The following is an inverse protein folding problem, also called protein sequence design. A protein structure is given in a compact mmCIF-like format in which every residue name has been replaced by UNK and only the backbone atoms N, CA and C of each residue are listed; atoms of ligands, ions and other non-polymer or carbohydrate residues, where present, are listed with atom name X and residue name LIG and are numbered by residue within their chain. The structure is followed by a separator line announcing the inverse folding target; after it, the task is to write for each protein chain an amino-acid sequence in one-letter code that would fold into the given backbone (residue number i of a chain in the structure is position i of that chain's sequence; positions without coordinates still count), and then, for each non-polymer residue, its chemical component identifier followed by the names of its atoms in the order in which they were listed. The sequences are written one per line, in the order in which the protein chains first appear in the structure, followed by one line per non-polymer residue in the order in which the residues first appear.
data_IF_708810943977
#
_entry.id   IF_708810943977
#
_cell.length_a   1.000
_cell.length_b   1.000
_cell.length_c   1.000
_cell.angle_alpha   90.00
_cell.angle_beta   90.00
_cell.angle_gamma   90.00
#
_symmetry.space_group_name_H-M   'P 1'
#
loop_
_entity.id
_entity.type
_entity.pdbx_description
1 polymer ?
#
# COMPACT_ATOMS: atom_id res chain seq x y z
N UNK A 1 -3.01 -20.68 -3.92
CA UNK A 1 -2.91 -19.00 -3.69
C UNK A 1 -1.67 -18.86 -3.41
N UNK A 2 -1.02 -17.93 -4.31
CA UNK A 2 -0.42 -17.12 -4.51
C UNK A 2 -0.94 -15.53 -4.00
N UNK A 3 0.12 -14.89 -2.51
CA UNK A 3 -0.60 -13.52 -1.93
C UNK A 3 0.54 -12.76 -2.18
N UNK A 4 0.58 -11.54 -2.89
CA UNK A 4 1.43 -10.22 -2.59
C UNK A 4 1.09 -9.68 -1.74
N UNK A 5 2.53 -8.51 -0.93
CA UNK A 5 2.09 -7.61 -0.14
C UNK A 5 3.43 -6.83 -0.23
N UNK A 6 2.72 -5.57 0.01
CA UNK A 6 3.22 -4.43 -0.28
C UNK A 6 3.69 -3.53 0.87
N UNK A 7 4.76 -3.08 1.43
CA UNK A 7 4.66 -2.77 2.28
C UNK A 7 5.47 -1.13 2.04
N UNK A 8 4.34 -0.23 2.39
CA UNK A 8 4.55 1.29 1.93
C UNK A 8 5.05 2.13 2.99
N UNK A 9 6.39 2.25 3.40
CA UNK A 9 6.88 2.64 4.19
C UNK A 9 8.24 3.31 4.12
N UNK A 10 9.10 4.22 5.21
CA UNK A 10 10.24 4.95 4.36
C UNK A 10 10.32 5.37 2.79
N UNK A 11 9.37 6.29 2.86
CA UNK A 11 9.10 6.38 0.70
C UNK A 11 9.74 7.48 0.25
N UNK A 12 11.10 6.99 -0.12
CA UNK A 12 11.85 8.23 -0.87
C UNK A 12 11.73 7.97 -2.33
N UNK A 13 12.16 8.78 -3.11
CA UNK A 13 12.73 9.00 -4.34
C UNK A 13 13.63 8.03 -4.95
N UNK A 14 14.40 7.66 -3.96
CA UNK A 14 15.34 6.75 -4.43
C UNK A 14 15.71 5.59 -3.72
N UNK A 15 15.78 4.46 -4.55
CA UNK A 15 15.91 3.29 -4.47
C UNK A 15 16.59 2.57 -3.53
N UNK A 16 16.94 1.57 -2.42
CA UNK A 16 17.70 1.02 -1.27
C UNK A 16 18.82 0.51 -2.11
N UNK A 17 18.80 0.35 -3.03
CA UNK A 17 20.24 -0.16 -3.77
C UNK A 17 21.27 1.41 -4.06
N UNK A 18 20.62 2.46 -3.84
CA UNK A 18 21.44 3.65 -3.57
C UNK A 18 22.40 4.06 -2.24
N UNK A 19 23.48 3.88 -2.57
CA UNK A 19 24.68 4.30 -1.06
C UNK A 19 24.15 5.70 -0.53
N UNK A 20 23.72 6.55 -0.83
CA UNK A 20 23.30 7.71 -0.01
C UNK A 20 22.00 8.07 -1.03
N UNK A 21 20.78 7.59 -0.01
CA UNK A 21 19.57 7.91 -0.87
C UNK A 21 19.39 9.26 -0.65
N UNK A 22 18.02 10.08 -1.22
CA UNK A 22 17.39 11.18 -0.97
C UNK A 22 16.87 10.62 0.29
N UNK A 23 16.72 11.84 1.28
CA UNK A 23 15.51 11.94 2.54
C UNK A 23 14.62 11.32 2.04
N UNK A 24 13.99 10.73 3.21
CA UNK A 24 12.39 10.22 2.88
C UNK A 24 11.48 11.34 2.94
N UNK A 25 10.44 11.72 1.90
CA UNK A 25 9.35 12.83 1.96
C UNK A 25 8.36 12.57 1.49
N UNK A 26 7.95 11.56 2.38
CA UNK A 26 6.42 11.10 2.04
C UNK A 26 6.08 10.03 3.44
N UNK A 27 5.03 10.17 4.38
CA UNK A 27 4.52 9.41 5.28
C UNK A 27 4.47 7.98 4.99
N UNK A 28 4.75 7.11 6.02
CA UNK A 28 3.70 5.85 5.54
C UNK A 28 3.09 5.44 5.60
N UNK A 29 1.99 4.75 4.91
CA UNK A 29 0.60 4.25 4.05
C UNK A 29 0.46 3.58 5.09
N UNK A 30 1.36 2.30 4.87
CA UNK A 30 0.83 0.87 6.11
C UNK A 30 1.30 -0.11 5.37
N UNK A 31 0.47 -1.13 5.12
CA UNK A 31 0.34 -2.80 4.31
C UNK A 31 -0.60 -2.86 3.86
N UNK A 32 -0.26 -3.34 2.15
CA UNK A 32 -1.56 -3.27 1.34
C UNK A 32 -1.42 -5.21 0.65
N UNK A 33 -2.04 -5.72 0.72
CA UNK A 33 -2.33 -7.45 0.39
C UNK A 33 -2.87 -7.57 -0.35
N UNK A 34 -2.81 -8.49 -1.67
CA UNK A 34 -3.53 -8.53 -2.87
C UNK A 34 -3.46 -10.18 -3.29
N UNK A 35 -4.15 -10.95 -4.21
CA UNK A 35 -3.58 -12.18 -4.58
C UNK A 35 -4.11 -11.52 -5.97
N UNK A 36 -3.67 -10.70 -6.51
CA UNK A 36 -3.42 -9.74 -8.04
C UNK A 36 -2.58 -8.72 -7.83
N UNK A 37 -1.57 -9.18 -8.00
CA UNK A 37 -0.01 -8.17 -7.85
C UNK A 37 -0.25 -6.73 -8.94
N UNK A 38 -0.61 -6.49 -10.01
CA UNK A 38 -1.10 -5.51 -10.56
C UNK A 38 -2.19 -4.43 -10.46
N UNK A 39 -3.44 -5.69 -8.95
CA UNK A 39 -4.30 -4.40 -8.37
C UNK A 39 -3.80 -3.98 -7.52
N UNK A 40 -2.44 -4.72 -6.89
CA UNK A 40 -1.91 -4.22 -5.80
C UNK A 40 -1.01 -3.28 -5.99
N UNK A 41 -0.27 -3.24 -6.77
CA UNK A 41 0.98 -2.04 -6.99
C UNK A 41 -0.08 -0.95 -8.35
N UNK A 42 -1.18 -1.33 -8.47
CA UNK A 42 -1.47 0.27 -9.25
C UNK A 42 -2.40 0.80 -7.48
N UNK A 43 -2.97 0.14 -6.67
CA UNK A 43 -3.37 0.44 -5.80
C UNK A 43 -2.56 1.21 -4.69
N UNK A 44 -0.94 0.93 -4.63
CA UNK A 44 -0.12 1.51 -3.89
C UNK A 44 0.27 2.70 -4.26
N UNK A 45 0.52 2.96 -5.74
CA UNK A 45 0.57 3.91 -6.76
C UNK A 45 -0.60 5.11 -6.46
N UNK A 46 -2.52 4.75 -6.78
CA UNK A 46 -2.89 5.44 -6.48
C UNK A 46 -2.89 6.33 -4.98
N UNK A 47 -2.49 5.35 -3.65
CA UNK A 47 -2.67 6.07 -2.91
C UNK A 47 -1.28 7.26 -2.58
N UNK A 48 -0.36 7.21 -3.38
CA UNK A 48 0.87 7.76 -3.03
C UNK A 48 0.47 8.80 -4.14
N UNK A 49 -0.24 8.91 -5.39
CA UNK A 49 -1.16 10.20 -5.87
C UNK A 49 -1.86 10.59 -4.67
N UNK A 50 -2.77 10.15 -4.02
CA UNK A 50 -3.87 10.73 -3.16
C UNK A 50 -2.86 11.71 -1.75
N UNK A 51 -2.17 11.02 -1.81
CA UNK A 51 -1.29 11.76 -0.06
C UNK A 51 -0.82 12.88 -0.71
N UNK A 52 -1.24 14.12 0.68
CA UNK A 52 -0.42 15.49 1.01
C UNK A 52 0.35 15.53 0.86
N UNK A 53 1.44 14.76 0.92
CA UNK A 53 2.69 14.45 0.59
C UNK A 53 3.49 13.93 -0.39
N UNK A 54 4.73 14.05 -0.39
CA UNK A 54 5.66 12.91 -1.33
C UNK A 54 5.30 13.44 -3.36
N UNK A 55 5.42 14.98 -3.11
CA UNK A 55 5.53 15.52 -4.66
C UNK A 55 6.70 15.15 -5.63
N UNK A 56 8.04 14.96 -4.78
CA UNK A 56 9.41 14.39 -5.13
C UNK A 56 8.94 13.30 -5.78
N UNK A 57 8.25 12.08 -5.50
CA UNK A 57 8.02 10.81 -5.33
C UNK A 57 6.90 10.65 -7.05
N UNK A 58 5.88 11.44 -6.72
CA UNK A 58 5.00 11.69 -7.56
C UNK A 58 5.52 11.93 -9.26
N UNK A 59 6.81 13.30 -8.86
CA UNK A 59 7.26 13.71 -10.34
C UNK A 59 8.40 12.85 -10.78
N UNK A 60 8.96 12.21 -9.79
CA UNK A 60 9.88 10.59 -10.10
C UNK A 60 8.83 9.38 -10.92
N UNK A 61 7.73 9.16 -10.54
CA UNK A 61 6.89 8.43 -11.11
C UNK A 61 6.72 8.75 -12.46
N UNK A 62 6.34 10.03 -12.43
CA UNK A 62 6.10 10.88 -14.05
C UNK A 62 7.24 10.69 -14.70
N UNK A 63 8.13 11.16 -14.41
CA UNK A 63 9.47 11.42 -15.01
C UNK A 63 9.89 9.85 -15.69
N UNK A 64 10.06 8.60 -14.76
CA UNK A 64 10.54 7.88 -15.00
C UNK A 64 9.44 6.84 -16.14
N UNK A 65 8.21 7.03 -16.18
CA UNK A 65 7.58 6.43 -17.01
C UNK A 65 6.84 5.25 -16.02
N UNK A 66 6.52 5.36 -14.64
CA UNK A 66 6.44 4.23 -14.02
C UNK A 66 5.18 3.95 -14.55
N UNK A 67 4.18 4.74 -14.52
CA UNK A 67 2.80 3.95 -14.77
C UNK A 67 2.72 2.79 -16.07
N UNK A 68 3.56 3.21 -16.82
CA UNK A 68 3.99 1.67 -18.01
C UNK A 68 4.04 0.70 -17.50
N UNK A 69 4.61 -0.30 -16.56
CA UNK A 69 4.39 -1.56 -15.74
C UNK A 69 3.08 -1.81 -15.59
N UNK A 70 2.20 -0.89 -15.24
CA UNK A 70 0.71 -1.03 -14.80
C UNK A 70 0.15 -1.44 -16.25
N UNK A 71 0.09 -0.55 -17.03
CA UNK A 71 -0.47 -0.83 -18.00
C UNK A 71 -0.31 -1.96 -19.05
N UNK A 72 0.77 -1.98 -19.08
CA UNK A 72 1.51 -3.60 -19.87
C UNK A 72 1.29 -4.85 -19.11
N UNK A 73 1.51 -4.78 -17.84
CA UNK A 73 0.98 -5.83 -16.93
C UNK A 73 -0.08 -6.61 -17.42
N UNK A 74 -1.10 -5.14 -17.46
CA UNK A 74 -2.60 -5.41 -17.21
C UNK A 74 -2.53 -6.30 -19.15
N UNK A 75 -2.05 -5.41 -19.85
CA UNK A 75 -2.31 -6.21 -21.34
C UNK A 75 -1.89 -7.10 -21.41
N UNK A 76 -0.74 -7.82 -21.33
CA UNK A 76 -0.49 -9.15 -21.37
C UNK A 76 -1.20 -10.05 -20.44
N UNK A 77 -1.96 -9.38 -19.69
CA UNK A 77 -2.73 -10.56 -18.73
C UNK A 77 -2.32 -11.19 -17.74
N UNK A 78 -1.25 -10.25 -17.10
CA UNK A 78 -0.74 -10.56 -15.39
C UNK A 78 -1.52 -10.33 -14.44
N UNK A 79 -2.44 -9.32 -14.65
CA UNK A 79 -3.65 -9.03 -13.19
C UNK A 79 -4.36 -8.29 -14.06
N UNK A 80 -5.67 -7.69 -13.19
CA UNK A 80 -5.96 -6.48 -13.77
C UNK A 80 -5.82 -5.14 -13.06
N UNK A 81 -5.68 -4.08 -13.31
CA UNK A 81 -5.11 -2.89 -12.46
C UNK A 81 -6.91 -2.75 -12.33
N UNK A 82 -8.39 -3.19 -11.92
CA UNK A 82 -9.27 -2.67 -11.10
C UNK A 82 -8.85 -3.15 -9.81
N UNK A 83 -9.63 -2.68 -8.69
CA UNK A 83 -9.18 -2.86 -7.34
C UNK A 83 -10.54 -1.70 -6.45
N UNK A 84 -10.79 -2.74 -5.24
CA UNK A 84 -11.66 -2.10 -4.16
C UNK A 84 -10.40 -2.00 -2.68
N UNK A 85 -10.58 -1.12 -2.45
CA UNK A 85 -9.59 -0.70 -0.92
C UNK A 85 -10.80 -1.24 0.13
N UNK A 86 -10.10 -2.66 0.82
CA UNK A 86 -11.00 -2.82 2.08
C UNK A 86 -10.52 -2.51 2.79
N UNK A 87 -10.73 -1.80 4.35
CA UNK A 87 -10.27 -1.76 5.49
C UNK A 87 -10.69 -3.19 6.40
N UNK A 88 -9.49 -3.25 7.01
CA UNK A 88 -9.26 -4.28 7.91
C UNK A 88 -9.49 -4.21 9.40
N UNK A 89 -8.82 -2.77 9.41
CA UNK A 89 -9.03 -2.31 11.02
C UNK A 89 -10.15 -2.20 11.75
N UNK A 90 -11.12 -1.78 10.94
CA UNK A 90 -12.39 -1.35 11.48
C UNK A 90 -13.21 -2.61 11.89
N UNK A 91 -12.67 -3.70 11.60
CA UNK A 91 -13.20 -5.26 11.78
C UNK A 91 -13.39 -5.79 13.52
N UNK A 92 -12.50 -4.63 14.31
CA UNK A 92 -11.99 -4.81 15.48
C UNK A 92 -12.91 -4.09 16.88
N UNK A 93 -13.59 -3.35 16.61
CA UNK A 93 -14.60 -2.48 17.48
C UNK A 93 -15.65 -3.79 18.43
N UNK A 94 -15.95 -4.38 17.63
CA UNK A 94 -17.11 -5.38 17.85
C UNK A 94 -16.02 -6.67 18.73
N UNK A 95 -14.83 -7.34 18.52
CA UNK A 95 -14.09 -8.19 19.31
C UNK A 95 -13.87 -7.73 20.75
N UNK A 96 -13.02 -5.92 20.78
CA UNK A 96 -12.82 -5.75 21.86
C UNK A 96 -13.66 -5.82 23.49
N UNK A 97 -14.79 -4.70 22.84
CA UNK A 97 -16.56 -5.22 24.03
C UNK A 97 -16.64 -6.31 24.31
N UNK A 98 -16.49 -7.79 24.13
CA UNK A 98 -17.06 -8.48 24.53
C UNK A 98 -15.70 -9.46 25.52
N UNK A 99 -14.72 -8.82 24.95
CA UNK A 99 -13.08 -8.94 26.38
C UNK A 99 -13.27 -8.11 27.17
N UNK A 100 -13.92 -7.28 27.34
CA UNK A 100 -13.52 -6.85 28.52
C UNK A 100 -15.12 -6.87 29.74
N UNK A 101 -16.14 -7.94 29.36
CA UNK A 101 -17.41 -7.80 29.80
C UNK A 101 -16.96 -9.73 31.06
N UNK A 102 -15.79 -9.98 30.70
CA UNK A 102 -16.30 -11.43 30.87
C UNK A 102 -15.32 -11.56 32.45
N UNK A 103 -14.20 -10.58 32.54
CA UNK A 103 -13.65 -10.36 33.95
C UNK A 103 -14.10 -9.49 35.03
N UNK A 104 -15.31 -9.79 35.00
CA UNK A 104 -16.70 -9.13 36.35
C UNK A 104 -17.58 -9.64 36.98
N UNK A 105 -17.62 -11.28 36.63
CA UNK A 105 -18.28 -12.05 37.54
C UNK A 105 -17.42 -13.08 38.86
N UNK A 106 -16.52 -12.88 38.74
CA UNK A 106 -15.79 -13.46 39.91
C UNK A 106 -15.21 -12.58 41.11
N UNK A 107 -16.22 -12.28 41.88
CA UNK A 107 -15.89 -11.97 43.44
C UNK A 107 -17.55 -11.92 43.97
#
# INVERSE_FOLDING_TARGET
NIVYISVMNNMSIDCDCVSSPAEVDMHDIGILASTDPVALDQACVDLVFKSEDGDSLRERILDKNGLHILTHSEKIGFGTRAYEIVNVDETQDEADENILKDDSDEN
#
